data_IF_282190432740
#
_entry.id   IF_282190432740
#
_cell.length_a   1.000
_cell.length_b   1.000
_cell.length_c   1.000
_cell.angle_alpha   90.00
_cell.angle_beta   90.00
_cell.angle_gamma   90.00
#
_symmetry.space_group_name_H-M   'P 1'
#
loop_
_entity.id
_entity.type
_entity.pdbx_description
1 polymer ?
#
# COMPACT_ATOMS: atom_id res chain seq x y z
N UNK A 1 22.09 -58.14 43.33
CA UNK A 1 21.79 -57.81 41.97
C UNK A 1 21.11 -56.73 42.52
N UNK A 2 21.77 -56.00 41.13
CA UNK A 2 21.37 -54.43 40.33
C UNK A 2 20.69 -53.54 40.85
N UNK A 3 21.14 -52.70 41.41
CA UNK A 3 20.65 -51.40 41.00
C UNK A 3 21.55 -50.66 39.71
N UNK A 4 20.87 -50.34 38.72
CA UNK A 4 20.73 -48.99 38.51
C UNK A 4 19.68 -48.66 37.18
N UNK A 5 19.31 -47.34 36.70
CA UNK A 5 20.78 -46.17 36.61
C UNK A 5 19.58 -44.99 36.42
N UNK A 6 19.75 -43.90 37.16
CA UNK A 6 19.57 -42.28 37.19
C UNK A 6 19.87 -42.14 36.15
N UNK A 7 19.62 -41.52 34.97
CA UNK A 7 20.27 -40.56 33.19
C UNK A 7 20.25 -39.03 34.19
N UNK A 8 21.28 -39.11 35.03
CA UNK A 8 22.19 -37.46 34.85
C UNK A 8 22.65 -37.38 33.87
N UNK A 9 21.99 -36.37 32.88
CA UNK A 9 22.69 -36.04 31.94
C UNK A 9 23.55 -34.75 32.43
N UNK A 10 25.14 -34.99 32.93
CA UNK A 10 25.99 -33.78 32.01
C UNK A 10 26.01 -33.23 31.17
N UNK A 11 26.03 -32.25 31.05
CA UNK A 11 26.15 -30.93 29.92
C UNK A 11 27.41 -30.76 30.46
N UNK A 12 28.31 -30.64 29.77
CA UNK A 12 29.75 -30.53 29.97
C UNK A 12 29.26 -29.06 29.68
N UNK A 13 30.01 -28.00 30.36
CA UNK A 13 30.11 -26.69 29.73
C UNK A 13 31.27 -27.21 28.28
N UNK A 14 31.23 -26.09 27.68
CA UNK A 14 31.38 -25.35 26.39
C UNK A 14 31.36 -23.82 26.45
N UNK A 15 32.06 -23.24 26.68
CA UNK A 15 31.82 -21.94 27.35
C UNK A 15 31.11 -20.72 26.07
N UNK A 16 29.73 -21.01 26.11
CA UNK A 16 28.83 -19.71 25.69
C UNK A 16 28.92 -18.84 26.87
N UNK A 17 28.97 -17.80 27.13
CA UNK A 17 29.00 -16.85 28.62
C UNK A 17 27.34 -16.35 27.94
N UNK A 18 26.70 -17.31 28.24
CA UNK A 18 25.02 -16.68 28.29
C UNK A 18 24.87 -15.21 29.31
N UNK A 19 25.29 -14.17 28.98
CA UNK A 19 24.98 -12.89 29.06
C UNK A 19 24.11 -11.97 28.64
N UNK A 20 23.54 -11.38 29.47
CA UNK A 20 21.81 -10.41 29.49
C UNK A 20 21.37 -10.60 27.81
N UNK A 21 20.09 -11.43 28.23
CA UNK A 21 18.86 -10.76 27.90
C UNK A 21 17.96 -9.84 28.49
N UNK A 22 18.63 -8.56 27.68
CA UNK A 22 17.74 -7.04 27.58
C UNK A 22 18.90 -6.13 26.96
N UNK A 23 19.21 -6.74 25.78
CA UNK A 23 20.21 -5.48 25.53
C UNK A 23 18.95 -4.42 25.25
N UNK A 24 18.92 -3.09 24.71
CA UNK A 24 18.18 -1.78 24.50
C UNK A 24 18.80 -1.30 22.97
N UNK A 25 19.98 -0.97 23.00
CA UNK A 25 20.47 -0.37 22.03
C UNK A 25 21.77 -1.19 21.29
N UNK A 26 21.81 -1.25 19.93
CA UNK A 26 22.74 -1.34 19.31
C UNK A 26 23.65 -0.38 18.55
N UNK A 27 24.94 -0.41 18.84
CA UNK A 27 25.60 1.05 18.88
C UNK A 27 26.81 0.54 17.75
N UNK A 28 27.47 0.47 16.25
CA UNK A 28 27.68 0.28 15.44
C UNK A 28 29.19 0.46 15.39
N UNK A 29 29.55 1.29 16.27
CA UNK A 29 30.67 1.77 16.67
C UNK A 29 30.45 2.36 18.12
N UNK A 30 31.50 1.93 18.64
CA UNK A 30 31.64 2.07 20.57
C UNK A 30 31.64 3.77 20.78
N UNK A 31 31.05 3.96 21.85
CA UNK A 31 31.42 5.52 22.07
C UNK A 31 32.72 5.66 22.31
N UNK A 32 33.23 6.98 22.42
CA UNK A 32 34.84 7.08 22.22
C UNK A 32 35.06 7.36 24.19
N UNK A 33 34.10 7.01 24.96
CA UNK A 33 34.28 7.34 26.50
C UNK A 33 34.65 5.52 26.69
N UNK A 34 34.48 4.49 25.69
CA UNK A 34 35.03 3.38 26.06
C UNK A 34 36.34 2.95 25.60
N UNK A 35 37.38 2.52 26.36
CA UNK A 35 38.76 2.31 25.49
C UNK A 35 38.00 0.84 25.22
N UNK A 36 37.48 0.65 23.92
CA UNK A 36 37.11 -0.57 23.50
C UNK A 36 38.67 -1.18 22.77
N UNK A 37 38.92 -2.74 23.40
CA UNK A 37 40.05 -3.51 22.42
C UNK A 37 40.25 -3.14 21.17
N UNK A 38 41.37 -2.72 20.44
CA UNK A 38 41.74 -2.86 18.97
C UNK A 38 41.16 -4.00 18.35
N UNK A 39 40.17 -4.98 19.04
CA UNK A 39 39.31 -6.24 18.89
C UNK A 39 38.02 -6.42 18.86
N UNK A 40 37.50 -4.71 19.25
CA UNK A 40 36.21 -4.65 19.30
C UNK A 40 35.26 -3.71 18.50
N UNK A 41 34.47 -4.40 17.31
CA UNK A 41 33.76 -3.66 16.39
C UNK A 41 32.58 -2.99 16.79
N UNK A 42 31.79 -3.11 17.65
CA UNK A 42 30.30 -2.76 18.14
C UNK A 42 30.24 -2.82 19.64
N UNK A 43 29.25 -2.14 20.02
CA UNK A 43 28.93 -2.20 20.97
C UNK A 43 27.12 -2.09 21.60
N UNK A 44 27.15 -2.57 22.40
CA UNK A 44 25.69 -3.60 23.09
C UNK A 44 25.45 -2.71 23.86
N UNK A 45 24.02 -1.65 24.65
CA UNK A 45 23.33 -0.91 25.57
C UNK A 45 22.92 -2.56 26.36
N UNK A 46 22.96 -2.52 27.82
CA UNK A 46 22.47 -3.14 28.33
C UNK A 46 21.07 -2.38 28.92
N UNK A 47 19.57 -3.22 29.43
CA UNK A 47 19.32 -2.29 30.20
C UNK A 47 19.58 -1.69 31.79
N UNK A 48 20.39 -1.76 32.13
CA UNK A 48 21.46 -1.65 33.40
C UNK A 48 22.06 -0.59 32.77
N UNK A 49 22.40 0.13 31.71
CA UNK A 49 22.84 1.06 31.14
C UNK A 49 24.66 0.56 30.81
N UNK A 50 24.92 -0.80 31.52
CA UNK A 50 25.93 -1.24 30.79
C UNK A 50 26.33 -1.12 29.32
N UNK A 51 27.70 -0.43 28.62
CA UNK A 51 27.82 -0.67 27.57
C UNK A 51 28.59 -1.51 27.62
N UNK A 52 28.47 -3.10 26.20
CA UNK A 52 29.18 -4.16 26.60
C UNK A 52 30.16 -4.19 24.91
N UNK A 53 31.33 -4.12 24.99
CA UNK A 53 31.79 -4.32 23.59
C UNK A 53 31.87 -5.22 23.17
N UNK A 54 31.59 -5.97 21.98
CA UNK A 54 31.58 -7.54 21.24
C UNK A 54 32.67 -7.14 20.09
N UNK A 55 33.10 -8.55 20.36
CA UNK A 55 34.50 -8.44 19.38
C UNK A 55 34.41 -8.45 18.33
N UNK A 56 35.27 -7.80 17.21
CA UNK A 56 35.54 -7.76 16.06
C UNK A 56 35.21 -9.46 15.20
N UNK A 57 35.32 -9.99 15.73
CA UNK A 57 35.55 -11.33 14.63
C UNK A 57 34.26 -12.12 14.90
N UNK A 58 32.93 -11.95 14.61
CA UNK A 58 32.24 -12.94 13.69
C UNK A 58 31.83 -12.06 12.12
N UNK A 59 32.53 -13.12 10.98
CA UNK A 59 31.57 -12.75 9.98
C UNK A 59 29.92 -12.96 9.86
N UNK A 60 29.19 -13.55 10.59
CA UNK A 60 28.13 -13.62 10.97
C UNK A 60 27.82 -13.17 12.53
N UNK A 61 27.00 -12.15 12.69
CA UNK A 61 26.61 -11.53 14.05
C UNK A 61 25.69 -12.15 14.38
N UNK A 62 25.10 -12.95 15.32
CA UNK A 62 23.65 -13.05 15.96
C UNK A 62 23.33 -12.14 16.97
N UNK A 63 22.30 -11.10 16.97
CA UNK A 63 21.01 -10.65 17.76
C UNK A 63 20.30 -10.73 17.78
N UNK A 64 19.51 -12.35 17.68
CA UNK A 64 18.25 -12.60 17.48
C UNK A 64 17.68 -12.37 19.34
N UNK A 65 16.29 -11.84 19.47
CA UNK A 65 15.75 -11.61 20.92
C UNK A 65 16.48 -11.15 21.68
N UNK A 66 17.08 -10.18 21.62
CA UNK A 66 17.99 -9.64 22.82
C UNK A 66 17.37 -8.54 23.09
N UNK A 67 15.83 -8.01 22.81
CA UNK A 67 15.35 -7.32 23.45
C UNK A 67 16.05 -5.53 22.73
N UNK A 68 16.18 -5.30 22.06
CA UNK A 68 16.80 -4.39 21.50
C UNK A 68 15.79 -3.58 20.33
N UNK A 69 15.70 -1.87 21.05
CA UNK A 69 14.63 -1.16 20.42
C UNK A 69 15.40 -0.34 19.92
N UNK A 70 16.30 0.06 20.09
CA UNK A 70 17.43 1.12 19.30
C UNK A 70 18.52 0.79 18.57
N UNK A 71 18.55 1.05 17.41
CA UNK A 71 19.79 0.80 16.74
C UNK A 71 20.73 2.02 16.12
N UNK A 72 22.10 2.72 16.77
CA UNK A 72 22.64 3.48 16.53
C UNK A 72 22.86 3.83 15.10
N UNK A 73 23.46 2.71 14.96
CA UNK A 73 24.24 2.34 13.57
C UNK A 73 24.12 0.93 13.03
N UNK A 74 24.29 0.92 12.03
CA UNK A 74 25.01 -1.18 11.74
C UNK A 74 26.41 -1.21 11.56
N UNK A 75 27.09 -2.53 12.00
CA UNK A 75 28.64 -2.32 12.31
C UNK A 75 29.06 -2.28 10.88
N UNK A 76 30.24 -2.09 11.20
CA UNK A 76 31.47 -1.84 9.90
C UNK A 76 31.96 -3.33 9.12
N UNK A 77 31.81 -4.44 10.40
CA UNK A 77 32.57 -5.44 9.96
C UNK A 77 32.36 -6.76 9.77
N UNK A 78 30.83 -7.23 10.23
CA UNK A 78 29.80 -7.92 10.16
C UNK A 78 29.46 -7.99 8.58
N UNK A 79 29.69 -9.46 7.98
CA UNK A 79 29.57 -9.73 6.90
C UNK A 79 27.68 -9.93 6.40
N UNK A 80 27.16 -10.84 7.85
CA UNK A 80 25.88 -11.15 8.16
C UNK A 80 25.41 -10.82 9.66
N UNK A 81 24.09 -9.63 9.43
CA UNK A 81 23.89 -9.44 10.73
C UNK A 81 22.42 -9.83 11.28
N UNK A 82 21.90 -10.99 11.87
CA UNK A 82 20.67 -11.01 12.59
C UNK A 82 19.57 -10.83 13.74
N UNK A 83 19.09 -9.79 13.35
CA UNK A 83 18.36 -8.92 14.62
C UNK A 83 17.30 -9.13 14.48
N UNK A 84 16.83 -10.60 14.38
CA UNK A 84 15.40 -10.77 14.54
C UNK A 84 14.74 -11.22 15.77
N UNK A 85 13.63 -10.80 16.11
CA UNK A 85 12.80 -11.01 17.26
C UNK A 85 13.06 -10.27 17.93
N UNK A 86 12.93 -8.94 17.98
CA UNK A 86 13.57 -7.52 18.66
C UNK A 86 12.77 -6.72 18.75
N UNK A 87 12.68 -5.55 18.82
CA UNK A 87 11.28 -4.55 18.94
C UNK A 87 11.87 -3.32 18.14
N UNK A 88 12.90 -2.81 17.22
CA UNK A 88 13.51 -2.70 16.43
C UNK A 88 12.31 -1.98 15.24
N UNK A 89 12.04 -0.48 15.20
CA UNK A 89 11.54 0.31 14.46
C UNK A 89 12.27 1.31 13.40
N UNK A 90 12.98 1.34 13.52
CA UNK A 90 14.36 2.14 12.64
C UNK A 90 15.77 1.33 12.76
N UNK A 91 16.50 2.11 11.98
CA UNK A 91 17.79 1.90 11.23
C UNK A 91 18.37 3.11 10.38
N UNK A 92 18.78 4.01 11.42
CA UNK A 92 18.84 5.82 11.21
C UNK A 92 20.56 5.79 10.41
N UNK A 93 21.16 5.03 10.78
CA UNK A 93 22.55 5.04 10.12
C UNK A 93 23.57 3.64 10.18
N UNK A 94 24.81 3.68 8.89
CA UNK A 94 25.36 2.56 9.05
C UNK A 94 26.50 3.02 9.07
N UNK A 95 27.49 2.33 9.74
CA UNK A 95 29.11 3.09 9.91
C UNK A 95 29.62 2.85 8.11
N UNK A 96 29.89 3.67 7.67
CA UNK A 96 31.07 3.90 6.24
C UNK A 96 31.63 2.62 6.07
N UNK A 97 31.98 2.33 5.23
CA UNK A 97 32.84 0.87 4.51
C UNK A 97 32.04 -0.21 4.71
N UNK A 98 31.23 -0.63 5.75
CA UNK A 98 30.33 -1.79 5.65
C UNK A 98 30.61 -3.04 5.02
N UNK A 99 31.08 -4.21 5.67
CA UNK A 99 30.64 -5.14 4.81
C UNK A 99 29.72 -5.77 4.81
N UNK A 100 28.59 -5.62 5.50
CA UNK A 100 27.66 -6.41 6.15
C UNK A 100 26.50 -6.64 4.56
N UNK A 101 26.24 -7.67 3.72
CA UNK A 101 26.15 -8.29 2.51
C UNK A 101 24.44 -8.79 2.96
N UNK A 102 24.39 -9.25 4.34
CA UNK A 102 23.09 -10.25 4.70
C UNK A 102 22.30 -9.33 5.62
N UNK A 103 21.11 -8.93 6.44
CA UNK A 103 20.41 -8.24 7.20
C UNK A 103 19.12 -8.97 7.36
N UNK A 104 19.04 -9.92 8.47
CA UNK A 104 17.54 -10.51 9.30
C UNK A 104 16.91 -9.46 10.05
N UNK A 105 15.92 -8.68 9.81
CA UNK A 105 14.92 -7.99 11.10
C UNK A 105 14.02 -8.12 10.70
N UNK A 106 13.93 -10.10 10.56
CA UNK A 106 12.25 -10.58 10.96
C UNK A 106 11.64 -10.32 12.28
N UNK A 107 10.14 -10.44 12.39
CA UNK A 107 9.82 -10.29 14.04
C UNK A 107 10.22 -8.96 14.42
N UNK A 108 10.01 -7.67 14.00
CA UNK A 108 10.57 -6.29 14.58
C UNK A 108 9.43 -5.46 14.07
N UNK A 109 9.68 -4.43 14.15
CA UNK A 109 8.25 -3.09 14.21
C UNK A 109 8.75 -2.38 13.39
N UNK A 110 9.32 -2.73 12.19
CA UNK A 110 9.50 -1.88 11.22
C UNK A 110 7.40 -1.23 10.67
N UNK A 111 7.79 -0.20 10.31
CA UNK A 111 6.64 0.45 9.29
C UNK A 111 6.97 0.64 8.09
N UNK A 112 6.06 1.33 7.12
CA UNK A 112 6.15 1.98 5.63
C UNK A 112 7.23 3.71 5.95
N UNK A 113 7.09 3.99 7.19
CA UNK A 113 7.57 5.21 7.70
C UNK A 113 9.19 4.96 8.61
N UNK A 114 9.07 4.05 8.97
CA UNK A 114 10.24 3.78 9.50
C UNK A 114 12.35 3.84 8.52
N UNK A 115 12.42 4.88 9.42
CA UNK A 115 13.90 5.03 8.97
C UNK A 115 14.69 3.94 8.54
N UNK A 116 15.34 3.75 6.88
CA UNK A 116 15.97 2.15 6.83
C UNK A 116 17.35 2.44 6.13
N UNK A 117 18.59 3.59 6.74
CA UNK A 117 19.59 3.60 5.64
C UNK A 117 20.75 2.41 5.83
N UNK A 118 20.85 1.66 4.40
CA UNK A 118 21.08 0.48 4.26
C UNK A 118 22.75 0.96 3.76
N UNK A 119 23.67 0.09 3.97
CA UNK A 119 24.95 0.34 3.36
C UNK A 119 24.87 -0.32 1.94
N UNK A 120 25.35 0.25 0.97
CA UNK A 120 25.60 -0.57 -0.36
C UNK A 120 25.69 -1.77 -0.55
N UNK A 121 26.88 -2.54 0.12
CA UNK A 121 27.29 -3.54 0.09
C UNK A 121 25.89 -4.37 0.39
N UNK A 122 24.93 -4.75 1.15
CA UNK A 122 23.85 -5.33 1.14
C UNK A 122 23.10 -5.96 0.35
N UNK A 123 23.20 -7.48 -0.06
CA UNK A 123 22.38 -7.63 -1.20
C UNK A 123 21.23 -8.72 -0.50
N UNK A 124 20.96 -8.90 0.69
CA UNK A 124 19.74 -10.04 1.25
C UNK A 124 19.41 -9.09 2.13
N UNK A 125 18.40 -8.39 2.12
CA UNK A 125 17.43 -7.66 2.79
C UNK A 125 16.05 -8.54 3.52
N UNK A 126 15.83 -9.41 5.05
CA UNK A 126 14.64 -10.10 5.37
C UNK A 126 13.75 -8.94 6.47
N UNK A 127 12.80 -8.32 5.98
CA UNK A 127 11.77 -7.19 6.78
C UNK A 127 10.64 -8.47 7.18
N UNK A 128 10.33 -9.82 7.10
CA UNK A 128 9.14 -10.67 7.40
C UNK A 128 8.69 -10.47 8.85
N UNK A 129 7.64 -10.50 8.85
CA UNK A 129 6.77 -10.32 9.94
C UNK A 129 7.23 -8.95 10.72
N UNK A 130 6.87 -7.97 10.25
CA UNK A 130 6.76 -6.72 10.31
C UNK A 130 5.26 -5.86 10.59
N UNK A 131 5.45 -4.43 10.68
CA UNK A 131 4.00 -4.16 10.11
C UNK A 131 3.96 -2.96 8.88
N UNK A 132 4.40 -3.77 8.22
CA UNK A 132 4.61 -2.87 6.69
C UNK A 132 3.62 -2.81 6.23
N UNK A 133 2.17 -1.99 5.91
CA UNK A 133 1.00 -1.67 5.56
C UNK A 133 1.38 -1.72 3.82
N UNK A 134 2.50 -0.61 3.33
CA UNK A 134 2.16 0.16 2.12
C UNK A 134 3.72 0.37 1.67
N UNK A 135 4.18 0.19 0.38
CA UNK A 135 4.75 0.40 -0.44
C UNK A 135 4.29 1.29 -1.29
N UNK A 136 4.66 3.15 -1.01
CA UNK A 136 4.47 4.35 -1.61
C UNK A 136 5.26 5.24 -1.35
N UNK A 137 6.50 5.32 -2.33
CA UNK A 137 6.96 6.21 -2.69
C UNK A 137 8.16 6.19 -1.51
N UNK A 138 8.33 4.14 -1.46
CA UNK A 138 9.36 3.64 -0.57
C UNK A 138 10.40 4.15 -0.29
N UNK A 139 11.24 4.73 -0.36
CA UNK A 139 12.96 5.56 -0.61
C UNK A 139 14.21 4.18 -0.03
N UNK A 140 13.50 3.37 1.30
CA UNK A 140 14.68 3.18 1.90
C UNK A 140 15.65 2.26 0.95
N UNK A 141 15.04 1.64 0.00
CA UNK A 141 16.01 1.24 -1.38
C UNK A 141 16.66 2.05 -2.13
N UNK A 142 16.28 3.29 -2.40
CA UNK A 142 16.92 3.97 -3.32
C UNK A 142 18.35 4.34 -3.14
N UNK A 143 19.16 4.10 -4.29
CA UNK A 143 20.86 3.31 -4.50
C UNK A 143 21.19 1.98 -3.59
N UNK A 144 20.22 1.51 -3.13
CA UNK A 144 20.64 0.32 -2.69
C UNK A 144 20.69 -1.07 -3.83
N UNK A 145 21.86 -1.84 -3.67
CA UNK A 145 22.26 -3.12 -4.74
C UNK A 145 21.14 -4.56 -3.90
N UNK A 146 20.27 -4.59 -3.44
CA UNK A 146 19.67 -5.26 -2.95
C UNK A 146 19.37 -6.29 -3.70
N UNK A 147 19.82 -7.27 -4.19
CA UNK A 147 18.89 -8.59 -4.61
C UNK A 147 17.85 -9.53 -4.53
N UNK A 148 17.50 -9.97 -3.35
CA UNK A 148 17.08 -10.39 -2.06
C UNK A 148 16.21 -9.71 -1.59
N UNK A 149 15.04 -9.09 -1.60
CA UNK A 149 13.91 -8.90 -0.69
C UNK A 149 12.81 -9.76 -0.39
N UNK A 150 12.94 -9.68 1.20
CA UNK A 150 11.28 -10.71 1.71
C UNK A 150 10.57 -9.56 2.53
N UNK A 151 9.58 -9.40 1.83
CA UNK A 151 8.71 -9.04 3.11
C UNK A 151 7.51 -9.55 3.78
N UNK A 152 7.46 -10.85 4.01
CA UNK A 152 6.96 -11.93 3.81
C UNK A 152 5.93 -11.54 5.28
N UNK A 153 4.90 -12.16 5.71
CA UNK A 153 3.71 -11.68 6.81
C UNK A 153 3.80 -10.82 7.32
N UNK A 154 3.77 -9.44 6.40
CA UNK A 154 3.67 -8.30 6.72
C UNK A 154 2.14 -7.76 6.69
N UNK A 155 1.70 -6.64 6.35
CA UNK A 155 0.59 -6.49 6.48
C UNK A 155 0.09 -5.45 4.88
N UNK A 156 0.86 -5.82 3.32
CA UNK A 156 1.08 -5.14 2.79
C UNK A 156 -0.01 -5.21 1.66
N UNK A 157 -0.88 -4.27 1.71
CA UNK A 157 -2.11 -4.01 0.92
C UNK A 157 -2.24 -3.16 -0.30
N UNK A 158 -0.71 -2.68 -0.37
CA UNK A 158 -0.49 -1.83 -2.12
C UNK A 158 0.98 -1.52 -1.83
N UNK A 159 1.33 -1.56 -3.28
CA UNK A 159 2.54 -1.43 -3.65
C UNK A 159 2.43 -0.13 -5.02
N UNK A 160 2.94 1.06 -4.75
CA UNK A 160 2.48 1.76 -5.65
C UNK A 160 3.72 2.97 -5.54
N UNK A 161 4.22 3.61 -6.97
CA UNK A 161 5.38 4.27 -7.01
C UNK A 161 6.36 4.17 -6.33
N UNK A 162 6.83 2.71 -6.20
CA UNK A 162 8.08 2.69 -5.55
C UNK A 162 9.18 1.81 -6.43
N UNK A 163 10.04 2.30 -6.39
CA UNK A 163 11.66 2.38 -7.12
C UNK A 163 12.44 1.42 -6.71
N UNK A 164 12.16 0.00 -6.82
CA UNK A 164 13.12 -1.19 -6.69
C UNK A 164 14.33 -1.08 -7.46
N UNK A 165 15.00 -1.35 -6.75
CA UNK A 165 16.90 -1.39 -7.26
C UNK A 165 17.01 -2.18 -8.67
N UNK A 166 17.70 -1.80 -9.53
CA UNK A 166 17.79 -2.46 -10.62
C UNK A 166 18.59 -3.95 -10.48
N UNK A 167 19.52 -4.35 -9.62
CA UNK A 167 19.89 -5.69 -9.13
C UNK A 167 19.14 -6.50 -8.25
N UNK A 168 17.57 -5.86 -8.25
CA UNK A 168 16.51 -7.05 -7.34
C UNK A 168 16.46 -8.19 -8.47
N UNK A 169 17.00 -9.21 -8.09
CA UNK A 169 15.82 -10.81 -8.41
C UNK A 169 15.00 -11.47 -7.88
N UNK A 170 14.67 -11.09 -6.66
CA UNK A 170 14.31 -12.06 -5.81
C UNK A 170 13.33 -11.34 -5.32
N UNK A 171 11.76 -11.22 -5.20
CA UNK A 171 11.35 -10.14 -4.41
C UNK A 171 10.11 -11.80 -3.92
N UNK A 172 9.99 -11.75 -2.49
CA UNK A 172 9.02 -12.58 -1.91
C UNK A 172 8.03 -11.72 -0.80
N UNK A 173 6.95 -11.33 -1.45
CA UNK A 173 5.61 -10.56 -0.37
C UNK A 173 4.31 -11.93 -0.05
N UNK A 174 5.01 -13.16 0.16
CA UNK A 174 4.01 -14.32 0.54
C UNK A 174 3.37 -14.05 2.11
N UNK A 175 2.18 -13.97 2.15
CA UNK A 175 1.76 -14.70 4.09
C UNK A 175 2.00 -16.34 3.73
N UNK A 176 2.77 -16.62 5.17
CA UNK A 176 2.84 -18.13 5.57
C UNK A 176 1.77 -18.34 6.84
N UNK A 177 0.64 -18.71 6.19
CA UNK A 177 -0.41 -19.30 6.56
C UNK A 177 -1.47 -20.37 6.15
N UNK A 178 -0.70 -21.23 5.54
CA UNK A 178 -1.40 -22.77 5.01
C UNK A 178 -2.49 -23.49 6.07
N UNK A 179 -1.96 -23.41 7.40
CA UNK A 179 -2.13 -23.85 8.28
C UNK A 179 -3.03 -23.43 9.48
N UNK A 180 -3.60 -22.10 9.26
CA UNK A 180 -4.05 -21.06 10.59
C UNK A 180 -5.18 -20.35 10.14
N UNK A 181 -4.92 -19.84 8.59
CA UNK A 181 -6.59 -19.35 7.74
C UNK A 181 -7.88 -20.32 8.15
N UNK A 182 -7.40 -21.76 8.28
CA UNK A 182 -8.64 -22.49 8.19
C UNK A 182 -8.97 -22.74 9.49
N UNK A 183 -8.20 -22.44 10.85
CA UNK A 183 -8.69 -22.82 12.15
C UNK A 183 -9.60 -20.85 11.95
N UNK A 184 -9.10 -19.86 12.10
CA UNK A 184 -9.49 -18.61 11.95
C UNK A 184 -10.71 -18.19 10.95
N UNK A 185 -11.06 -19.17 10.02
CA UNK A 185 -12.30 -18.82 9.31
C UNK A 185 -13.54 -19.36 10.00
N UNK A 186 -12.86 -20.31 10.92
CA UNK A 186 -14.22 -21.11 11.68
C UNK A 186 -14.35 -20.51 12.75
N UNK A 187 -14.10 -19.55 13.14
CA UNK A 187 -14.31 -19.06 14.48
C UNK A 187 -14.79 -16.60 14.41
N UNK A 188 -14.67 -17.03 12.77
CA UNK A 188 -15.73 -15.29 12.64
C UNK A 188 -14.29 -14.63 12.79
N UNK A 189 -12.70 -14.81 13.11
CA UNK A 189 -12.27 -13.64 13.14
C UNK A 189 -11.90 -12.73 11.45
N UNK A 190 -11.62 -11.74 11.22
CA UNK A 190 -11.40 -10.95 10.23
C UNK A 190 -9.54 -11.64 10.27
N UNK A 191 -9.87 -12.21 8.98
CA UNK A 191 -8.23 -12.46 8.25
C UNK A 191 -7.24 -11.83 8.92
N UNK A 192 -6.30 -12.49 9.72
CA UNK A 192 -5.01 -12.45 10.70
C UNK A 192 -4.13 -13.02 10.07
N UNK A 193 -2.67 -12.10 9.57
CA UNK A 193 -1.29 -12.51 9.47
C UNK A 193 -0.84 -12.81 7.58
N UNK A 194 -1.48 -12.52 6.87
CA UNK A 194 -0.99 -12.26 5.31
C UNK A 194 -1.07 -10.52 5.22
N UNK A 195 -0.26 -11.34 3.40
CA UNK A 195 -0.20 -9.65 2.76
C UNK A 195 -1.40 -9.16 2.30
N UNK A 196 -2.22 -8.63 2.26
CA UNK A 196 -3.85 -8.41 1.60
C UNK A 196 -3.48 -7.49 0.62
N UNK A 197 -2.96 -7.64 -0.32
CA UNK A 197 -2.50 -7.03 -1.77
C UNK A 197 -3.55 -6.82 -1.96
N UNK A 198 -3.81 -5.59 -2.78
CA UNK A 198 -5.00 -5.46 -3.43
C UNK A 198 -4.81 -4.79 -4.45
N UNK A 199 -3.64 -3.45 -4.15
CA UNK A 199 -3.24 -2.67 -5.56
C UNK A 199 -1.59 -3.62 -6.13
N UNK A 200 -0.70 -3.69 -7.02
CA UNK A 200 0.24 -4.17 -7.22
C UNK A 200 0.83 -2.62 -8.86
N UNK A 201 1.17 -1.13 -8.20
CA UNK A 201 1.17 -0.17 -9.29
C UNK A 201 2.54 -0.09 -9.41
N UNK A 202 3.24 -0.06 -10.75
CA UNK A 202 4.46 0.17 -11.25
C UNK A 202 4.56 1.16 -12.19
N UNK A 203 5.69 1.46 -12.20
CA UNK A 203 6.82 2.10 -13.22
C UNK A 203 6.96 1.14 -14.23
N UNK A 204 7.14 1.63 -15.32
CA UNK A 204 7.48 0.73 -16.71
C UNK A 204 8.69 0.27 -16.68
N UNK A 205 9.86 1.01 -15.91
CA UNK A 205 10.81 0.50 -15.63
C UNK A 205 11.07 -0.65 -14.52
N UNK A 206 10.00 -0.96 -13.43
CA UNK A 206 10.08 -1.70 -12.65
C UNK A 206 8.96 -2.80 -13.11
N UNK A 207 8.30 -2.56 -14.05
CA UNK A 207 8.06 -3.58 -14.91
C UNK A 207 8.57 -4.80 -15.67
N UNK A 208 9.50 -3.94 -16.41
CA UNK A 208 11.06 -4.52 -16.99
C UNK A 208 11.83 -5.35 -16.67
N UNK A 209 11.91 -4.98 -15.39
CA UNK A 209 12.45 -5.54 -14.16
C UNK A 209 11.73 -7.25 -13.62
N UNK A 210 10.71 -6.97 -13.33
CA UNK A 210 9.94 -7.76 -13.30
C UNK A 210 9.31 -8.88 -14.28
N UNK A 211 9.86 -8.41 -15.32
CA UNK A 211 9.85 -9.24 -16.43
C UNK A 211 11.02 -9.67 -16.83
N UNK A 212 11.87 -9.55 -16.53
CA UNK A 212 13.68 -10.56 -16.62
C UNK A 212 13.40 -11.87 -16.18
N UNK A 213 13.99 -12.49 -17.28
CA UNK A 213 14.01 -13.82 -16.78
C UNK A 213 14.89 -14.63 -15.53
N UNK A 214 15.24 -13.92 -15.03
CA UNK A 214 15.69 -14.67 -13.89
C UNK A 214 14.87 -14.08 -12.73
N UNK A 215 14.02 -13.43 -12.45
CA UNK A 215 13.08 -12.61 -11.71
C UNK A 215 12.19 -13.36 -11.04
N UNK A 216 12.22 -13.61 -9.91
CA UNK A 216 11.46 -14.76 -8.99
C UNK A 216 10.96 -13.42 -8.04
N UNK A 217 9.48 -13.24 -8.91
CA UNK A 217 8.76 -12.74 -7.81
C UNK A 217 7.62 -13.76 -6.76
N UNK A 218 7.62 -13.67 -5.87
CA UNK A 218 6.64 -14.50 -5.08
C UNK A 218 5.27 -14.09 -4.21
N UNK A 219 4.05 -13.91 -4.47
CA UNK A 219 2.88 -13.28 -4.51
C UNK A 219 2.02 -14.63 -3.83
N UNK A 220 1.02 -13.92 -3.21
CA UNK A 220 0.30 -15.24 -2.05
C UNK A 220 -0.97 -15.47 -3.33
N UNK A 221 -1.57 -15.21 -3.81
CA UNK A 221 -2.60 -14.91 -5.06
C UNK A 221 -2.06 -14.00 -6.62
N UNK A 222 -2.99 -14.44 -7.37
CA UNK A 222 -3.09 -14.17 -9.02
C UNK A 222 -3.69 -12.65 -8.41
N UNK A 223 -3.24 -11.47 -8.73
CA UNK A 223 -3.69 -10.17 -8.95
C UNK A 223 -4.89 -9.88 -9.55
N UNK A 224 -5.39 -10.76 -10.75
CA UNK A 224 -6.18 -10.77 -11.86
C UNK A 224 -7.56 -9.56 -11.52
N UNK A 225 -8.61 -10.03 -10.56
CA UNK A 225 -9.77 -9.36 -10.76
C UNK A 225 -9.89 -7.83 -9.50
N UNK A 226 -8.45 -7.69 -8.99
CA UNK A 226 -8.57 -6.74 -8.00
C UNK A 226 -8.33 -5.28 -8.60
N UNK A 227 -6.71 -5.98 -9.04
CA UNK A 227 -6.36 -4.68 -9.78
C UNK A 227 -6.59 -3.79 -11.26
N UNK A 228 -7.13 -4.49 -12.01
CA UNK A 228 -8.44 -4.34 -13.53
C UNK A 228 -9.25 -3.36 -12.84
N UNK A 229 -9.53 -3.37 -11.81
CA UNK A 229 -10.75 -2.13 -11.38
C UNK A 229 -10.58 -0.75 -10.87
N UNK A 230 -9.12 -0.99 -10.18
CA UNK A 230 -8.43 0.33 -10.13
C UNK A 230 -7.46 0.38 -10.42
N UNK A 231 -6.80 0.10 -11.30
CA UNK A 231 -5.91 0.45 -12.23
C UNK A 231 -5.74 1.91 -13.26
N UNK A 232 -5.24 2.91 -12.83
CA UNK A 232 -5.18 3.81 -13.50
C UNK A 232 -4.47 3.73 -14.70
N UNK A 233 -3.17 3.00 -15.23
CA UNK A 233 -2.28 3.10 -16.24
C UNK A 233 -3.12 1.98 -17.11
N UNK A 234 -1.99 1.13 -18.03
CA UNK A 234 -2.27 0.18 -18.33
C UNK A 234 -2.11 -1.10 -17.73
N UNK A 235 -2.84 -2.41 -17.40
CA UNK A 235 -3.01 -3.71 -16.94
C UNK A 235 -1.97 -4.43 -17.96
N UNK A 236 -1.09 -4.62 -17.34
CA UNK A 236 0.08 -6.02 -17.86
C UNK A 236 0.07 -7.20 -17.89
N UNK A 237 -0.20 -8.31 -18.20
CA UNK A 237 0.25 -9.26 -17.94
C UNK A 237 1.58 -10.12 -17.40
N UNK A 238 2.02 -10.20 -15.97
CA UNK A 238 3.06 -10.71 -16.15
C UNK A 238 3.36 -12.26 -16.58
N UNK A 239 4.25 -12.28 -16.92
CA UNK A 239 4.71 -13.52 -18.63
C UNK A 239 4.86 -14.70 -17.67
N UNK A 240 5.61 -14.76 -16.17
CA UNK A 240 6.05 -16.25 -15.46
C UNK A 240 5.11 -16.38 -14.32
N UNK A 241 3.87 -15.51 -14.01
CA UNK A 241 2.94 -15.28 -13.03
C UNK A 241 1.45 -15.85 -13.72
N UNK A 242 1.06 -17.09 -13.75
CA UNK A 242 -0.29 -17.04 -14.45
C UNK A 242 -1.66 -16.32 -13.80
N UNK A 243 -1.82 -15.26 -15.02
CA UNK A 243 -3.09 -14.73 -14.29
C UNK A 243 -2.80 -13.62 -12.70
N UNK A 244 -1.04 -13.43 -13.20
CA UNK A 244 -1.09 -11.74 -12.37
C UNK A 244 -1.02 -10.38 -13.14
N UNK A 245 -2.01 -9.76 -13.18
CA UNK A 245 -1.98 -8.35 -13.48
C UNK A 245 -1.30 -7.35 -13.12
N UNK A 246 -0.63 -6.63 -13.11
CA UNK A 246 0.18 -5.36 -13.07
C UNK A 246 -0.49 -3.86 -13.23
N UNK A 247 -0.50 -3.19 -12.34
CA UNK A 247 -1.17 -1.58 -13.01
C UNK A 247 -0.04 -1.34 -13.71
N UNK A 248 0.84 -0.54 -14.99
CA UNK A 248 1.76 -0.09 -15.51
C UNK A 248 1.53 1.24 -15.68
N UNK A 249 2.33 2.20 -15.00
CA UNK A 249 1.82 3.97 -15.16
C UNK A 249 3.11 4.56 -15.93
N UNK A 250 2.56 5.42 -16.66
CA UNK A 250 3.76 6.42 -17.06
C UNK A 250 4.19 7.86 -16.63
N UNK A 251 3.53 8.01 -15.84
CA UNK A 251 3.21 9.43 -14.87
C UNK A 251 3.36 9.61 -13.56
N UNK A 252 3.29 10.67 -12.49
CA UNK A 252 3.03 10.59 -11.44
C UNK A 252 1.51 10.89 -10.92
N UNK A 253 1.02 9.99 -10.13
CA UNK A 253 -0.37 9.72 -9.94
C UNK A 253 -0.42 10.84 -9.15
N UNK A 254 -0.18 12.36 -9.39
CA UNK A 254 -0.65 13.42 -9.36
C UNK A 254 -1.57 13.51 -10.65
N UNK A 255 -1.87 13.57 -11.04
CA UNK A 255 -2.23 13.47 -13.20
C UNK A 255 -3.21 12.28 -12.51
N UNK A 256 -3.90 11.43 -11.39
CA UNK A 256 -4.58 10.74 -11.29
C UNK A 256 -5.98 11.64 -11.15
N UNK A 257 -5.60 12.78 -10.59
CA UNK A 257 -6.53 14.03 -10.03
C UNK A 257 -7.59 14.04 -11.22
N UNK A 258 -6.19 14.51 -12.73
CA UNK A 258 -6.71 14.89 -13.91
C UNK A 258 -7.50 13.87 -14.62
N UNK A 259 -7.44 12.42 -14.36
CA UNK A 259 -8.22 11.36 -14.59
C UNK A 259 -9.57 11.17 -14.11
N UNK A 260 -10.02 11.15 -13.21
CA UNK A 260 -10.65 11.37 -12.00
C UNK A 260 -11.79 12.73 -12.74
N UNK A 261 -11.58 13.56 -12.57
CA UNK A 261 -11.78 14.81 -12.93
C UNK A 261 -12.24 14.97 -14.87
N UNK A 262 -11.26 13.87 -16.14
CA UNK A 262 -12.02 13.73 -17.04
C UNK A 262 -13.35 12.69 -17.03
N UNK A 263 -13.33 11.47 -16.03
CA UNK A 263 -14.37 10.99 -15.73
C UNK A 263 -15.81 11.66 -15.41
N UNK A 264 -15.76 12.38 -14.29
CA UNK A 264 -16.14 13.29 -13.74
C UNK A 264 -17.04 14.38 -14.63
N UNK A 265 -16.12 15.04 -15.73
CA UNK A 265 -16.48 15.95 -16.42
C UNK A 265 -17.25 15.31 -17.86
N UNK A 266 -17.35 14.05 -18.12
CA UNK A 266 -17.99 12.90 -18.77
C UNK A 266 -19.80 13.18 -18.54
N UNK A 267 -19.49 12.91 -17.13
CA UNK A 267 -21.34 12.77 -16.73
C UNK A 267 -21.26 13.82 -16.39
N UNK A 268 -21.25 14.83 -15.87
CA UNK A 268 -21.30 16.29 -15.77
C UNK A 268 -21.81 16.79 -17.59
N UNK A 269 -21.28 17.01 -18.14
CA UNK A 269 -21.63 16.82 -20.05
C UNK A 269 -22.88 16.57 -19.78
N UNK A 270 -23.60 15.59 -19.81
CA UNK A 270 -24.52 14.35 -20.41
C UNK A 270 -25.41 14.95 -19.32
N UNK A 271 -25.18 15.42 -18.05
CA UNK A 271 -26.35 16.18 -17.16
C UNK A 271 -26.53 17.15 -17.50
N UNK A 272 -25.68 18.17 -18.10
CA UNK A 272 -26.25 19.40 -18.75
C UNK A 272 -26.48 19.83 -20.31
N UNK A 273 -26.59 18.38 -20.76
CA UNK A 273 -27.23 18.33 -21.85
C UNK A 273 -28.57 17.38 -21.66
N UNK A 274 -29.08 16.49 -20.62
CA UNK A 274 -30.25 16.53 -20.25
C UNK A 274 -31.09 17.71 -19.77
N UNK A 275 -30.72 18.34 -18.98
CA UNK A 275 -31.19 19.56 -18.38
C UNK A 275 -31.08 20.57 -19.41
N UNK A 276 -30.84 21.19 -20.66
CA UNK A 276 -30.94 21.51 -21.69
C UNK A 276 -31.71 21.16 -22.77
N UNK A 277 -32.13 19.93 -22.47
CA UNK A 277 -32.85 18.75 -23.39
C UNK A 277 -34.63 19.41 -22.71
N UNK A 278 -34.69 18.59 -21.26
CA UNK A 278 -36.16 19.35 -20.71
C UNK A 278 -36.35 21.07 -20.44
N UNK A 279 -35.44 21.58 -20.63
CA UNK A 279 -35.25 23.31 -20.58
C UNK A 279 -36.23 23.37 -21.92
N UNK A 280 -35.21 23.20 -23.12
CA UNK A 280 -35.82 22.97 -24.33
C UNK A 280 -37.49 22.01 -24.62
N UNK A 281 -37.43 21.08 -24.72
CA UNK A 281 -39.09 20.30 -24.06
C UNK A 281 -40.08 21.19 -23.43
N UNK A 282 -39.81 21.86 -22.28
CA UNK A 282 -40.57 22.37 -21.16
C UNK A 282 -41.09 24.02 -22.38
N UNK A 283 -39.89 24.62 -22.66
CA UNK A 283 -40.37 25.55 -23.50
C UNK A 283 -41.22 25.78 -24.79
N UNK A 284 -40.65 24.26 -25.23
CA UNK A 284 -41.94 23.91 -26.41
C UNK A 284 -42.87 23.63 -26.28
N UNK A 285 -43.33 22.66 -25.19
CA UNK A 285 -44.70 22.46 -24.65
C UNK A 285 -45.10 23.91 -24.05
N UNK A 286 -44.74 24.60 -23.59
CA UNK A 286 -45.33 25.84 -22.99
C UNK A 286 -45.70 26.97 -24.06
N UNK A 287 -44.98 26.85 -25.08
CA UNK A 287 -45.49 27.65 -26.48
C UNK A 287 -46.50 27.25 -26.88
N UNK A 288 -46.63 25.43 -27.10
CA UNK A 288 -47.68 25.11 -27.65
C UNK A 288 -49.02 25.06 -26.58
N UNK A 289 -48.86 25.09 -25.47
CA UNK A 289 -50.13 25.32 -24.50
C UNK A 289 -50.17 26.78 -24.78
N UNK A 290 -49.47 28.18 -24.61
CA UNK A 290 -49.94 28.91 -24.94
C UNK A 290 -50.63 29.42 -26.31
N UNK A 291 -50.17 28.85 -27.18
CA UNK A 291 -50.75 28.75 -28.74
C UNK A 291 -52.19 27.92 -29.10
N UNK A 292 -51.98 26.85 -27.99
CA UNK A 292 -53.62 26.54 -27.63
C UNK A 292 -54.61 27.29 -27.45
N UNK A 293 -54.12 27.69 -25.89
CA UNK A 293 -55.18 28.57 -24.96
C UNK A 293 -55.38 29.96 -25.88
N UNK A 294 -54.92 30.41 -26.76
CA UNK A 294 -54.80 31.68 -27.77
C UNK A 294 -55.95 31.05 -29.08
N UNK A 295 -55.82 29.28 -29.21
CA UNK A 295 -56.87 28.88 -30.11
C UNK A 295 -58.24 28.71 -29.27
N UNK A 296 -57.94 28.72 -28.62
CA UNK A 296 -59.49 28.64 -27.79
C UNK A 296 -60.51 29.87 -27.88
N UNK A 297 -62.02 29.49 -28.69
CA UNK A 297 -62.63 30.56 -28.27
C UNK A 297 -62.67 30.89 -26.90
N UNK A 298 -62.11 32.02 -26.44
CA UNK A 298 -62.21 33.05 -25.52
C UNK A 298 -64.00 33.22 -25.87
N UNK A 299 -64.86 32.54 -24.54
CA UNK A 299 -66.17 32.46 -24.54
C UNK A 299 -66.38 33.91 -23.82
N UNK A 300 -66.53 34.88 -24.31
CA UNK A 300 -67.02 36.21 -24.05
C UNK A 300 -68.68 36.37 -23.76
N UNK A 301 -68.93 35.65 -23.11
CA UNK A 301 -70.19 36.03 -22.33
C UNK A 301 -70.93 37.55 -22.16
N UNK A 302 -70.86 38.98 -23.02
CA UNK A 302 -71.54 39.49 -23.45
C UNK A 302 -72.50 39.48 -22.96
N UNK A 303 -73.10 39.24 -21.78
CA UNK A 303 -74.74 39.80 -21.31
C UNK A 303 -74.71 41.13 -21.62
N UNK A 304 -75.52 41.76 -22.99
CA UNK A 304 -76.14 42.92 -23.08
C UNK A 304 -77.14 43.11 -21.76
N UNK A 305 -77.17 43.36 -20.50
CA UNK A 305 -78.09 43.82 -19.92
C UNK A 305 -78.33 45.18 -20.16
N UNK A 306 -79.47 45.86 -20.05
CA UNK A 306 -80.16 47.48 -20.54
C UNK A 306 -80.35 47.83 -21.56
N UNK A 307 -81.25 47.99 -22.69
CA UNK A 307 -82.71 47.62 -21.50
C UNK A 307 -83.76 48.14 -22.81
N UNK A 308 -84.90 47.80 -22.72
CA UNK A 308 -86.01 47.73 -22.89
C UNK A 308 -87.09 47.91 -24.38
N UNK A 309 -87.72 47.15 -24.67
CA UNK A 309 -88.70 47.12 -26.04
C UNK A 309 -88.09 46.23 -27.48
N UNK A 310 -88.35 44.97 -27.32
CA UNK A 310 -89.38 43.72 -28.58
C UNK A 310 -88.99 43.26 -28.15
N UNK A 311 -90.05 42.16 -28.79
CA UNK A 311 -90.41 40.58 -28.84
C UNK A 311 -89.57 39.53 -29.39
N UNK A 312 -88.23 40.00 -30.10
CA UNK A 312 -87.01 39.06 -30.41
C UNK A 312 -86.58 38.00 -29.47
N UNK A 313 -86.13 36.78 -30.07
CA UNK A 313 -85.47 36.16 -29.06
C UNK A 313 -84.03 36.28 -28.97
N UNK A 314 -83.56 35.56 -27.96
CA UNK A 314 -82.17 36.15 -27.45
C UNK A 314 -80.86 35.84 -28.53
N UNK A 315 -80.47 36.18 -29.44
CA UNK A 315 -79.29 35.91 -29.94
C UNK A 315 -78.05 35.75 -29.71
N UNK A 316 -77.23 34.61 -29.60
CA UNK A 316 -75.79 34.41 -28.89
C UNK A 316 -75.04 34.62 -30.00
N UNK A 317 -74.06 35.23 -30.41
CA UNK A 317 -73.23 35.13 -31.15
C UNK A 317 -71.92 35.09 -30.96
N UNK A 318 -71.32 33.98 -31.91
CA UNK A 318 -69.91 33.63 -31.87
C UNK A 318 -68.94 33.99 -32.54
N UNK A 319 -67.96 34.66 -32.55
CA UNK A 319 -67.12 35.09 -33.52
C UNK A 319 -65.92 34.29 -33.49
N UNK A 320 -65.59 33.89 -34.20
CA UNK A 320 -64.84 32.61 -34.48
C UNK A 320 -63.86 33.38 -34.90
N UNK A 321 -62.52 33.93 -35.18
CA UNK A 321 -61.29 34.90 -35.74
C UNK A 321 -60.51 33.05 -36.53
N UNK A 322 -59.90 33.23 -37.71
CA UNK A 322 -59.51 32.31 -38.36
C UNK A 322 -58.28 32.66 -38.45
N UNK A 323 -57.10 32.06 -38.48
CA UNK A 323 -55.71 32.33 -38.44
C UNK A 323 -55.93 32.63 -39.95
N UNK A 324 -54.97 34.14 -39.89
CA UNK A 324 -54.14 34.62 -41.29
C UNK A 324 -52.78 33.39 -41.86
N UNK A 325 -53.09 33.04 -42.77
CA UNK A 325 -51.88 32.39 -43.56
C UNK A 325 -50.86 32.88 -43.78
#
# INVERSE_FOLDING_TARGET
MQVPRQFMILLLAAGHVVRAQNATTLWGVCPETIIAPTDMAMCLQEASGAIVPSPKSARDVDLTARGIQVVGSLPSEAASLNLSNNSIRDIPAYVPNSQLTALNLTFNAFTQASALALPPSITTLDLSHNFITRLFRWTALDNSFVTTLILKNNRLSMIRETVFPSTLMHLCVLSMEFWLTLMVAFIGGRDLTGNPLRSFDVSPATFALLTKPNFVLKLDRPLAADVVATCVGAPMLLPNHPNTYLCVYNGSHEDVSSMAFAFLAKYTIVLVALFVVLMVVRRYFRRRLDRRMQLMPRDTYLSSNCNFLDNEPIQYRQTVQLPRQ
#
